data_IF_778471056139
#
_entry.id   IF_778471056139
#
_cell.length_a   1.000
_cell.length_b   1.000
_cell.length_c   1.000
_cell.angle_alpha   90.00
_cell.angle_beta   90.00
_cell.angle_gamma   90.00
#
_symmetry.space_group_name_H-M   'P 1'
#
loop_
_entity.id
_entity.type
_entity.pdbx_description
1 polymer ?
#
# COMPACT_ATOMS: atom_id res chain seq x y z
N UNK A 1 12.48 2.69 -1.46
CA UNK A 1 13.26 1.86 -2.58
C UNK A 1 12.88 0.93 -3.40
N UNK A 2 12.50 0.43 -2.46
CA UNK A 2 11.36 -1.31 -3.41
C UNK A 2 10.87 -0.75 -4.25
N UNK A 3 9.78 0.20 -3.83
CA UNK A 3 8.48 0.37 -5.12
C UNK A 3 8.85 1.36 -5.85
N UNK A 4 10.01 2.10 -5.84
CA UNK A 4 10.85 2.95 -6.93
C UNK A 4 11.41 1.96 -7.71
N UNK A 5 11.92 0.63 -8.04
CA UNK A 5 12.68 -0.21 -8.62
C UNK A 5 11.53 -0.78 -9.44
N UNK A 6 10.31 -0.72 -8.63
CA UNK A 6 9.17 -1.47 -9.38
C UNK A 6 8.35 -0.40 -10.50
N UNK A 7 8.35 0.97 -10.10
CA UNK A 7 8.03 1.86 -10.76
C UNK A 7 9.10 2.27 -12.11
N UNK A 8 10.22 1.84 -12.24
CA UNK A 8 11.01 1.93 -13.13
C UNK A 8 11.14 1.02 -13.88
N UNK A 9 10.78 -0.22 -13.08
CA UNK A 9 10.53 -1.57 -14.35
C UNK A 9 9.33 -1.75 -14.92
N UNK A 10 8.14 -0.99 -14.57
CA UNK A 10 6.73 -0.83 -15.50
C UNK A 10 7.10 0.21 -15.96
N UNK A 11 7.35 1.41 -15.95
CA UNK A 11 7.55 2.61 -16.86
C UNK A 11 7.46 2.26 -18.55
N UNK A 12 8.21 1.18 -18.83
CA UNK A 12 7.66 1.23 -20.60
C UNK A 12 6.62 0.64 -20.57
N UNK A 13 5.96 -0.02 -19.71
CA UNK A 13 4.40 -0.73 -20.24
C UNK A 13 3.65 0.11 -19.47
N UNK A 14 3.47 0.84 -19.17
CA UNK A 14 2.34 1.75 -18.91
C UNK A 14 2.16 3.39 -19.10
N UNK A 15 0.91 4.00 -19.07
CA UNK A 15 0.99 5.55 -19.24
C UNK A 15 1.83 6.37 -18.58
N UNK A 16 2.50 7.61 -19.25
CA UNK A 16 3.32 8.23 -18.53
C UNK A 16 2.64 9.20 -17.38
N UNK A 17 1.10 9.04 -17.46
CA UNK A 17 0.63 9.57 -15.97
C UNK A 17 1.02 8.94 -14.77
N UNK A 18 1.39 7.23 -15.11
CA UNK A 18 1.74 6.84 -13.60
C UNK A 18 3.12 6.57 -13.36
N UNK A 19 3.82 7.03 -14.27
CA UNK A 19 5.08 7.23 -13.96
C UNK A 19 5.54 8.61 -12.89
N UNK A 20 6.37 8.12 -11.39
CA UNK A 20 6.92 9.23 -10.81
C UNK A 20 7.58 9.94 -11.99
N UNK A 21 8.58 10.03 -12.42
CA UNK A 21 8.90 10.52 -13.29
C UNK A 21 8.42 12.03 -14.15
N UNK A 22 7.21 11.90 -14.52
CA UNK A 22 6.39 12.77 -15.27
C UNK A 22 5.85 13.45 -14.23
N UNK A 23 5.33 13.00 -12.93
CA UNK A 23 5.16 13.98 -12.04
C UNK A 23 5.80 15.28 -11.22
N UNK A 24 4.84 16.67 -11.26
CA UNK A 24 5.45 17.51 -10.56
C UNK A 24 5.57 17.41 -9.39
N UNK A 25 6.03 17.88 -8.16
CA UNK A 25 5.49 18.13 -6.66
C UNK A 25 4.89 19.07 -6.30
N UNK A 26 3.29 18.31 -6.24
CA UNK A 26 2.18 19.28 -5.20
C UNK A 26 2.63 18.93 -3.91
N UNK A 27 2.05 20.01 -3.30
CA UNK A 27 2.10 19.95 -1.78
C UNK A 27 0.46 19.22 -1.35
N UNK A 28 -0.45 19.80 -1.99
CA UNK A 28 -1.47 19.43 -1.72
C UNK A 28 -1.72 17.99 -1.76
N UNK A 29 -1.34 17.38 -2.65
CA UNK A 29 -0.95 16.05 -2.81
C UNK A 29 -0.12 14.74 -2.07
N UNK A 30 0.78 15.45 -1.58
CA UNK A 30 1.62 15.59 -0.36
C UNK A 30 0.72 15.37 0.99
N UNK A 31 -0.29 16.55 1.33
CA UNK A 31 -0.82 16.36 2.23
C UNK A 31 -1.30 15.41 2.02
N UNK A 32 -2.48 15.40 1.09
CA UNK A 32 -3.61 13.87 1.10
C UNK A 32 -2.73 12.65 1.44
N UNK A 33 -1.72 12.40 0.92
CA UNK A 33 -1.10 10.97 1.13
C UNK A 33 -0.71 10.76 1.99
N UNK A 34 0.26 12.21 2.92
CA UNK A 34 0.09 11.35 4.58
C UNK A 34 -1.02 11.04 5.43
N UNK A 35 -2.16 12.21 5.30
CA UNK A 35 -3.63 12.01 6.01
C UNK A 35 -4.58 10.87 5.52
N UNK A 36 -4.84 11.24 4.14
CA UNK A 36 -5.58 9.90 3.50
C UNK A 36 -4.88 8.19 3.45
N UNK A 37 -3.72 8.10 2.40
CA UNK A 37 -2.79 7.52 2.43
C UNK A 37 -1.74 7.18 3.89
N UNK A 38 -1.23 7.68 4.25
CA UNK A 38 -0.53 7.14 5.38
C UNK A 38 -1.63 6.91 6.51
N UNK A 39 -2.62 7.49 7.08
CA UNK A 39 -3.56 7.56 8.17
C UNK A 39 -4.60 6.66 7.90
N UNK A 40 -5.85 7.34 7.08
CA UNK A 40 -6.82 6.63 6.88
C UNK A 40 -6.96 5.51 6.17
N UNK A 41 -6.37 4.88 5.20
CA UNK A 41 -6.15 3.72 4.96
C UNK A 41 -5.11 2.62 5.84
N UNK A 42 -4.54 3.04 6.72
CA UNK A 42 -4.19 2.07 7.74
C UNK A 42 -5.21 1.87 8.94
N UNK A 43 -5.85 2.93 9.15
CA UNK A 43 -7.02 2.58 10.60
C UNK A 43 -8.21 1.85 9.48
N UNK A 44 -8.60 1.96 8.40
CA UNK A 44 -9.30 1.33 8.01
C UNK A 44 -8.79 -0.23 6.79
N UNK A 45 -7.30 -0.19 6.96
CA UNK A 45 -6.89 -1.99 6.20
C UNK A 45 -6.73 -2.68 7.59
N UNK A 46 -5.69 -2.10 8.51
CA UNK A 46 -4.89 -2.27 9.27
C UNK A 46 -6.30 -2.59 10.27
N UNK A 47 -6.31 -1.53 11.18
CA UNK A 47 -6.90 -1.55 12.14
C UNK A 47 -8.73 -2.15 12.02
N UNK A 48 -9.16 -1.77 11.05
CA UNK A 48 -10.38 -1.86 10.59
C UNK A 48 -10.57 -3.75 10.10
N UNK A 49 -10.02 -3.81 8.51
CA UNK A 49 -9.89 -5.25 7.94
C UNK A 49 -9.79 -6.46 8.29
N UNK A 50 -7.83 -5.83 8.55
CA UNK A 50 -6.97 -7.16 9.11
C UNK A 50 -7.23 -7.52 10.63
N UNK A 51 -7.50 -7.06 11.28
CA UNK A 51 -8.04 -7.30 12.89
C UNK A 51 -9.45 -7.96 12.53
N UNK A 52 -10.35 -7.40 11.81
CA UNK A 52 -11.76 -8.30 11.48
C UNK A 52 -11.23 -9.96 11.32
N UNK A 53 -10.30 -9.63 10.39
CA UNK A 53 -9.73 -10.97 9.45
C UNK A 53 -9.19 -12.17 10.56
N UNK A 54 -8.26 -11.23 11.18
CA UNK A 54 -7.53 -12.24 12.34
C UNK A 54 -8.50 -12.83 13.46
N UNK A 55 -9.48 -11.87 13.73
CA UNK A 55 -10.80 -12.40 14.61
C UNK A 55 -11.65 -13.45 13.60
N UNK A 56 -11.81 -13.52 12.60
CA UNK A 56 -12.84 -14.53 12.20
C UNK A 56 -11.64 -15.84 11.95
N UNK A 57 -10.78 -15.74 11.30
CA UNK A 57 -9.98 -16.83 11.39
C UNK A 57 -9.65 -17.19 12.13
N UNK A 58 -9.12 -16.48 13.12
CA UNK A 58 -8.99 -17.34 14.71
C UNK A 58 -9.98 -17.90 15.34
N UNK A 59 -11.47 -17.34 15.12
CA UNK A 59 -12.45 -18.21 15.29
C UNK A 59 -13.23 -19.53 14.77
N UNK A 60 -12.67 -19.83 13.29
CA UNK A 60 -13.15 -20.68 12.55
C UNK A 60 -12.30 -21.33 12.48
N UNK A 61 -10.92 -21.47 12.35
CA UNK A 61 -9.77 -22.44 12.01
C UNK A 61 -8.99 -22.56 13.50
N UNK A 62 -9.29 -21.55 14.54
CA UNK A 62 -7.96 -22.09 15.45
C UNK A 62 -8.54 -21.85 16.69
N UNK A 63 -10.24 -21.81 17.13
CA UNK A 63 -10.83 -21.50 18.16
C UNK A 63 -10.25 -22.40 19.42
N UNK A 64 -9.66 -23.21 19.40
CA UNK A 64 -9.27 -23.56 20.69
C UNK A 64 -7.44 -23.45 21.09
N UNK A 65 -7.32 -22.46 19.94
CA UNK A 65 -5.62 -21.85 20.97
C UNK A 65 -5.93 -20.54 21.75
N UNK A 66 -5.26 -20.43 22.81
CA UNK A 66 -5.58 -19.39 23.39
C UNK A 66 -5.30 -17.68 22.68
N UNK A 67 -4.27 -17.56 21.53
CA UNK A 67 -3.94 -16.92 20.68
C UNK A 67 -3.63 -17.07 19.09
N UNK A 68 -4.10 -16.45 18.61
CA UNK A 68 -4.17 -16.68 17.27
C UNK A 68 -2.77 -17.17 17.01
N UNK A 69 -2.30 -18.55 15.84
CA UNK A 69 -1.13 -18.96 15.43
C UNK A 69 -0.91 -17.67 14.22
N UNK A 70 0.38 -17.86 13.91
CA UNK A 70 1.20 -17.03 13.16
C UNK A 70 0.46 -17.34 11.54
N UNK A 71 -0.42 -17.90 11.00
CA UNK A 71 -0.70 -18.79 10.19
C UNK A 71 -1.60 -18.03 9.99
N UNK A 72 -2.73 -17.60 11.10
CA UNK A 72 -3.76 -16.73 11.25
C UNK A 72 -2.98 -15.20 10.63
N UNK A 73 -2.38 -14.90 11.42
CA UNK A 73 -2.07 -13.28 10.91
C UNK A 73 -1.56 -13.55 9.58
N UNK A 74 -1.00 -14.26 8.77
CA UNK A 74 -0.10 -14.19 8.11
C UNK A 74 -1.51 -14.30 6.50
N UNK A 75 -2.33 -15.16 6.73
CA UNK A 75 -3.46 -14.98 5.99
C UNK A 75 -4.13 -13.86 6.29
N UNK A 76 -4.38 -13.43 7.34
CA UNK A 76 -4.86 -11.92 7.33
C UNK A 76 -3.87 -10.96 6.32
N UNK A 77 -2.96 -10.90 6.58
CA UNK A 77 -2.28 -9.96 5.95
C UNK A 77 -2.30 -9.95 4.34
N UNK A 78 -2.07 -11.33 4.01
CA UNK A 78 -2.45 -11.46 2.65
C UNK A 78 -3.63 -11.11 1.80
N UNK A 79 -4.88 -11.15 2.89
CA UNK A 79 -6.20 -11.37 2.32
C UNK A 79 -6.63 -9.56 2.33
N UNK A 80 -6.06 -9.07 3.65
CA UNK A 80 -6.00 -7.52 4.04
C UNK A 80 -5.04 -6.60 2.58
N UNK A 81 -3.89 -7.09 2.01
CA UNK A 81 -3.47 -6.61 1.02
C UNK A 81 -3.63 -6.68 -0.24
N UNK A 82 -4.59 -8.15 -0.65
CA UNK A 82 -5.07 -8.21 -1.58
C UNK A 82 -6.40 -6.82 -1.62
N UNK A 83 -7.02 -7.00 -1.15
CA UNK A 83 -8.30 -5.90 -0.66
C UNK A 83 -8.11 -4.53 -0.55
N UNK A 84 -6.39 -4.32 0.30
CA UNK A 84 -6.29 -2.92 -0.62
C UNK A 84 -5.46 -2.58 -1.88
N UNK A 85 -4.99 -3.95 -2.49
CA UNK A 85 -4.45 -3.87 -3.69
C UNK A 85 -5.57 -3.28 -4.94
N UNK A 86 -7.13 -4.13 -4.25
CA UNK A 86 -7.76 -3.91 -5.55
C UNK A 86 -8.85 -3.10 -4.76
N UNK A 87 -8.69 -2.07 -3.76
CA UNK A 87 -9.10 -1.09 -3.38
C UNK A 87 -8.94 0.29 -4.08
N UNK A 88 -7.34 -0.11 -4.52
CA UNK A 88 -6.91 0.67 -5.89
C UNK A 88 -7.48 1.09 -7.38
N UNK A 89 -8.29 0.15 -7.53
CA UNK A 89 -8.90 0.00 -8.49
C UNK A 89 -9.65 1.17 -9.36
N UNK A 90 -10.20 1.65 -8.26
CA UNK A 90 -11.53 2.53 -9.15
C UNK A 90 -10.55 3.92 -8.96
N UNK A 91 -9.60 4.56 -8.19
CA UNK A 91 -8.56 5.53 -8.44
C UNK A 91 -7.42 5.63 -9.62
N UNK A 92 -6.98 4.43 -10.16
CA UNK A 92 -6.09 3.83 -10.83
C UNK A 92 -6.65 4.35 -12.25
N UNK A 93 -8.40 3.62 -12.23
CA UNK A 93 -9.32 3.88 -13.21
C UNK A 93 -9.98 5.55 -13.98
N UNK A 94 -9.12 6.11 -12.72
CA UNK A 94 -9.65 7.85 -13.21
C UNK A 94 -8.35 8.15 -13.99
N UNK A 95 -7.27 7.50 -13.51
CA UNK A 95 -6.33 8.24 -13.97
C UNK A 95 -6.02 7.71 -15.37
N UNK A 96 -6.35 6.57 -15.96
CA UNK A 96 -5.84 5.91 -17.22
C UNK A 96 -6.09 4.61 -17.54
N UNK A 97 -6.76 4.34 -18.29
CA UNK A 97 -7.64 2.78 -19.00
C UNK A 97 -6.68 1.92 -17.88
N UNK A 98 -7.29 0.70 -17.57
CA UNK A 98 -7.01 -0.38 -16.76
C UNK A 98 -6.88 -1.58 -17.77
N UNK A 99 -5.30 -1.31 -18.48
CA UNK A 99 -5.21 -2.49 -19.38
C UNK A 99 -4.21 -3.39 -18.26
N UNK A 100 -3.36 -4.54 -19.03
CA UNK A 100 -3.23 -5.95 -17.96
C UNK A 100 -1.86 -5.39 -17.17
N UNK A 101 -0.79 -4.61 -18.20
CA UNK A 101 0.41 -4.01 -17.17
C UNK A 101 -0.13 -3.00 -16.03
N UNK A 102 -0.82 -2.38 -16.68
CA UNK A 102 -1.37 -1.33 -15.49
C UNK A 102 -2.50 -2.23 -14.41
N UNK A 103 -3.09 -2.95 -14.73
CA UNK A 103 -3.58 -3.35 -13.82
C UNK A 103 -2.24 -4.65 -12.76
N UNK A 104 -1.36 -5.32 -12.91
CA UNK A 104 -0.27 -6.07 -12.49
C UNK A 104 0.41 -4.73 -11.32
N UNK A 105 0.71 -4.03 -12.62
CA UNK A 105 1.90 -3.20 -11.45
C UNK A 105 1.11 -2.58 -10.63
N UNK A 106 -0.23 -1.99 -10.39
CA UNK A 106 -1.28 -1.75 -9.17
C UNK A 106 -1.55 -2.82 -8.04
N UNK A 107 -1.69 -4.23 -8.62
CA UNK A 107 -1.66 -5.05 -7.83
C UNK A 107 -0.38 -5.29 -7.47
N UNK A 108 0.96 -5.38 -7.60
CA UNK A 108 1.95 -5.52 -7.15
C UNK A 108 2.42 -4.74 -5.84
N UNK A 109 2.46 -3.17 -6.11
CA UNK A 109 3.04 -2.05 -5.76
C UNK A 109 1.61 -1.76 -4.78
N UNK A 110 0.80 -2.10 -4.69
CA UNK A 110 -0.32 -1.80 -3.29
C UNK A 110 -0.21 -3.26 -2.98
N UNK A 111 -0.23 -4.22 -3.37
CA UNK A 111 -0.26 -5.84 -2.15
C UNK A 111 1.20 -5.38 -1.77
N UNK A 112 2.19 -5.20 -2.47
CA UNK A 112 3.21 -5.17 -1.53
C UNK A 112 3.49 -4.39 -0.19
N UNK A 113 2.73 -3.04 -0.56
CA UNK A 113 3.24 -2.08 0.59
C UNK A 113 1.79 -2.84 1.96
N UNK A 114 0.78 -3.53 1.43
CA UNK A 114 -0.13 -3.79 1.93
C UNK A 114 0.51 -4.81 3.09
N UNK A 115 1.70 -5.85 2.28
CA UNK A 115 1.99 -6.94 2.92
C UNK A 115 2.88 -6.08 4.26
N UNK A 116 3.95 -5.72 3.69
CA UNK A 116 4.58 -4.79 4.33
C UNK A 116 4.10 -4.12 5.84
N UNK A 117 2.93 -3.20 5.70
CA UNK A 117 2.46 -2.26 6.56
C UNK A 117 1.62 -3.36 6.82
N UNK A 118 0.77 -4.52 7.00
CA UNK A 118 0.50 -5.18 7.89
C UNK A 118 1.27 -6.50 8.43
N UNK A 119 2.78 -6.97 8.26
CA UNK A 119 3.24 -7.16 9.06
C UNK A 119 4.10 -6.16 10.23
N UNK A 120 4.26 -5.10 9.52
CA UNK A 120 4.49 -3.84 10.51
C UNK A 120 3.74 -3.50 11.94
N UNK A 121 2.35 -3.98 11.50
CA UNK A 121 0.91 -3.77 12.38
C UNK A 121 0.95 -4.99 13.02
N UNK A 122 1.51 -5.77 12.74
CA UNK A 122 1.18 -6.84 13.50
C UNK A 122 2.49 -7.29 14.39
N UNK A 123 3.86 -7.13 14.35
CA UNK A 123 4.49 -7.09 14.96
C UNK A 123 5.56 -5.96 15.79
N UNK A 124 3.93 -4.89 15.83
CA UNK A 124 4.75 -3.15 16.48
C UNK A 124 3.17 -2.99 16.62
N UNK A 125 2.47 -2.12 16.02
CA UNK A 125 1.42 -1.04 16.37
C UNK A 125 1.09 -0.15 15.21
N UNK A 126 -0.38 0.38 15.07
CA UNK A 126 -0.59 0.86 14.32
C UNK A 126 -0.09 1.97 13.67
N UNK A 127 0.83 3.03 14.73
CA UNK A 127 1.54 4.07 14.24
C UNK A 127 2.93 3.45 13.81
N UNK A 128 3.17 2.53 13.87
CA UNK A 128 4.57 2.20 13.34
C UNK A 128 3.77 1.86 11.78
N UNK A 129 3.24 1.53 11.68
CA UNK A 129 2.47 1.25 9.89
C UNK A 129 2.10 2.58 9.37
N UNK A 130 1.30 3.54 9.87
CA UNK A 130 1.32 4.73 9.62
C UNK A 130 2.00 5.18 9.24
N UNK A 131 3.52 5.01 10.36
CA UNK A 131 5.05 5.93 10.30
C UNK A 131 5.46 5.49 8.65
N UNK A 132 5.70 3.81 8.52
CA UNK A 132 6.05 3.18 7.46
C UNK A 132 4.97 3.92 5.96
N UNK A 133 4.27 4.17 6.23
CA UNK A 133 3.08 4.20 4.87
C UNK A 133 3.50 5.82 4.89
N UNK A 134 3.49 6.51 5.58
CA UNK A 134 3.85 8.18 5.25
C UNK A 134 5.04 8.15 4.81
N UNK A 135 6.37 7.64 5.24
CA UNK A 135 7.29 7.48 4.74
C UNK A 135 7.55 7.32 3.26
N UNK A 136 6.91 6.84 3.23
CA UNK A 136 6.56 5.83 1.65
C UNK A 136 6.40 7.04 0.47
N UNK A 137 5.55 7.55 0.68
CA UNK A 137 5.20 8.78 0.09
C UNK A 137 5.93 10.06 0.24
N UNK A 138 6.29 10.52 1.74
CA UNK A 138 7.86 11.57 1.65
C UNK A 138 8.66 10.88 0.79
N UNK A 139 9.49 9.64 0.90
CA UNK A 139 10.53 8.90 -0.12
C UNK A 139 10.01 9.22 -1.85
N UNK A 140 9.11 8.69 -1.89
CA UNK A 140 8.98 9.34 -3.54
C UNK A 140 8.43 10.93 -3.69
N UNK A 141 8.16 11.67 -2.90
CA UNK A 141 7.98 13.26 -3.52
C UNK A 141 9.32 13.59 -2.93
N UNK A 142 10.37 13.62 -2.08
CA UNK A 142 11.89 13.64 -2.02
C UNK A 142 12.33 13.23 -3.50
N UNK A 143 12.19 12.33 -4.24
CA UNK A 143 12.82 11.71 -5.08
C UNK A 143 12.44 12.56 -6.26
N UNK A 144 11.04 12.94 -6.62
CA UNK A 144 10.63 14.12 -7.45
C UNK A 144 11.11 15.45 -7.52
N UNK A 145 10.87 16.12 -6.30
CA UNK A 145 11.87 17.25 -6.24
C UNK A 145 13.23 16.97 -6.77
N UNK A 146 13.85 16.05 -6.47
CA UNK A 146 15.41 16.10 -6.48
C UNK A 146 15.22 16.05 -7.94
N UNK A 147 14.74 14.98 -8.83
CA UNK A 147 14.99 15.20 -10.27
C UNK A 147 15.02 16.19 -10.80
N UNK A 148 13.28 16.96 -10.09
CA UNK A 148 13.30 18.25 -11.10
C UNK A 148 14.69 19.45 -10.64
N UNK A 149 14.88 19.33 -9.85
CA UNK A 149 16.08 20.25 -9.04
C UNK A 149 17.35 19.99 -10.52
N UNK A 150 17.52 18.49 -10.27
CA UNK A 150 19.01 17.60 -11.54
C UNK A 150 18.65 17.92 -12.99
N UNK A 151 17.49 18.18 -13.68
CA UNK A 151 17.10 18.14 -14.71
C UNK A 151 17.14 19.48 -15.60
#
# INVERSE_FOLDING_TARGET
MVLLLFDFFFHPFVPDVLSLWHQEFDFYTLLLSVVYGGIIEEIMMRWGMMTLLVWLFWKVAARKKQVPPYAVFWTAILVSSLVFAVGHYSVTALETEITTPVLVRMVILNGFGGVVFGWLYWKKNLETAMAAHICTHLTMQAVLVISTILS
#
